data_IF_777334607116
#
_entry.id   IF_777334607116
#
_cell.length_a   1.000
_cell.length_b   1.000
_cell.length_c   1.000
_cell.angle_alpha   90.00
_cell.angle_beta   90.00
_cell.angle_gamma   90.00
#
_symmetry.space_group_name_H-M   'P 1'
#
loop_
_entity.id
_entity.type
_entity.pdbx_description
1 polymer ?
#
# COMPACT_ATOMS: atom_id res chain seq x y z
N UNK A 1 -32.09 -4.65 31.81
CA UNK A 1 -32.25 -3.71 30.76
C UNK A 1 -30.12 -2.96 29.77
N UNK A 2 -29.76 -4.41 30.18
CA UNK A 2 -27.65 -4.49 29.71
C UNK A 2 -27.61 -4.54 27.96
N UNK A 3 -28.64 -4.65 27.38
CA UNK A 3 -27.97 -5.38 26.26
C UNK A 3 -27.58 -4.67 25.02
N UNK A 4 -27.63 -3.40 25.42
CA UNK A 4 -27.48 -2.54 24.30
C UNK A 4 -25.68 -1.85 24.77
N UNK A 5 -24.99 -2.10 25.61
CA UNK A 5 -23.82 -1.11 25.45
C UNK A 5 -22.61 -2.39 24.83
N UNK A 6 -22.86 -3.55 25.37
CA UNK A 6 -21.80 -4.72 24.29
C UNK A 6 -21.65 -4.17 23.04
N UNK A 7 -23.29 -4.23 22.16
CA UNK A 7 -23.11 -3.67 20.72
C UNK A 7 -22.12 -2.70 20.46
N UNK A 8 -22.39 -1.55 21.01
CA UNK A 8 -21.76 -0.59 20.74
C UNK A 8 -19.91 -0.20 20.67
N UNK A 9 -19.69 -1.03 21.70
CA UNK A 9 -18.35 -1.76 22.54
C UNK A 9 -17.52 -1.93 21.42
N UNK A 10 -18.17 -3.54 20.74
CA UNK A 10 -17.62 -4.23 19.82
C UNK A 10 -17.40 -3.62 18.39
N UNK A 11 -18.27 -2.76 17.82
CA UNK A 11 -18.29 -2.10 17.04
C UNK A 11 -16.98 -1.04 16.68
N UNK A 12 -17.08 -0.13 17.80
CA UNK A 12 -16.09 0.64 18.27
C UNK A 12 -14.35 0.08 17.96
N UNK A 13 -14.12 -1.32 18.48
CA UNK A 13 -12.88 -1.79 18.71
C UNK A 13 -13.39 -2.32 16.78
N UNK A 14 -13.45 -3.21 16.10
CA UNK A 14 -13.85 -3.28 14.94
C UNK A 14 -13.25 -1.75 14.05
N UNK A 15 -13.67 -0.75 14.37
CA UNK A 15 -13.76 0.54 13.62
C UNK A 15 -12.05 0.85 14.04
N UNK A 16 -11.40 0.82 14.60
CA UNK A 16 -10.60 1.21 15.54
C UNK A 16 -9.08 0.41 14.91
N UNK A 17 -9.64 -1.18 15.07
CA UNK A 17 -8.35 -1.69 14.33
C UNK A 17 -8.70 -2.04 12.92
N UNK A 18 -9.46 -2.38 12.56
CA UNK A 18 -9.51 -2.21 10.94
C UNK A 18 -8.40 -1.76 10.37
N UNK A 19 -8.45 -0.31 9.96
CA UNK A 19 -7.60 0.67 9.75
C UNK A 19 -5.74 -0.47 9.62
N UNK A 20 -5.64 -0.20 11.00
CA UNK A 20 -4.25 -1.01 11.47
C UNK A 20 -3.90 -2.42 11.09
N UNK A 21 -4.85 -3.21 11.11
CA UNK A 21 -5.13 -4.16 10.31
C UNK A 21 -4.80 -4.76 8.82
N UNK A 22 -5.12 -3.76 8.15
CA UNK A 22 -5.04 -3.22 7.06
C UNK A 22 -3.50 -2.68 6.13
N UNK A 23 -3.14 -2.37 7.15
CA UNK A 23 -1.81 -1.57 7.16
C UNK A 23 -0.87 -2.79 7.28
N UNK A 24 -1.16 -3.47 8.29
CA UNK A 24 -0.27 -4.43 8.60
C UNK A 24 -0.33 -5.55 7.55
N UNK A 25 -1.56 -5.71 7.12
CA UNK A 25 -1.43 -6.70 6.13
C UNK A 25 -0.74 -6.45 4.67
N UNK A 26 -1.12 -4.96 4.11
CA UNK A 26 -0.13 -4.06 2.98
C UNK A 26 1.33 -4.35 2.97
N UNK A 27 2.15 -4.02 4.37
CA UNK A 27 3.23 -3.80 4.34
C UNK A 27 4.14 -5.43 4.74
N UNK A 28 3.03 -6.62 5.59
CA UNK A 28 3.81 -7.66 6.11
C UNK A 28 4.73 -8.50 5.43
N UNK A 29 4.68 -8.39 4.01
CA UNK A 29 5.79 -9.30 3.29
C UNK A 29 6.97 -8.50 3.18
N UNK A 30 7.02 -7.25 3.86
CA UNK A 30 8.21 -6.33 3.43
C UNK A 30 9.20 -6.93 4.11
N UNK A 31 9.11 -7.22 6.04
CA UNK A 31 9.72 -7.47 6.69
C UNK A 31 10.61 -8.82 6.85
N UNK A 32 9.91 -9.92 6.02
CA UNK A 32 9.66 -10.98 5.71
C UNK A 32 10.72 -10.80 4.62
N UNK A 33 10.85 -10.15 3.79
CA UNK A 33 11.62 -10.12 2.49
C UNK A 33 13.01 -9.79 2.91
N UNK A 34 12.83 -8.70 3.61
CA UNK A 34 14.55 -8.51 4.65
C UNK A 34 15.08 -9.20 5.05
N UNK A 35 14.20 -9.98 6.11
CA UNK A 35 15.04 -11.44 6.89
C UNK A 35 15.37 -12.17 5.99
N UNK A 36 14.53 -12.85 4.64
CA UNK A 36 15.32 -13.39 3.72
C UNK A 36 16.46 -13.17 3.11
N UNK A 37 16.79 -11.80 2.92
CA UNK A 37 17.80 -11.20 2.36
C UNK A 37 18.91 -11.48 3.41
N UNK A 38 18.71 -11.09 4.57
CA UNK A 38 20.01 -11.62 5.93
C UNK A 38 20.03 -12.50 6.00
N UNK A 39 19.23 -13.86 5.86
CA UNK A 39 19.69 -15.21 5.95
C UNK A 39 20.22 -15.58 5.28
N UNK A 40 19.45 -15.50 3.87
CA UNK A 40 20.24 -15.83 2.28
C UNK A 40 21.22 -14.96 1.83
N UNK A 41 22.40 -14.09 2.44
CA UNK A 41 22.77 -13.05 1.88
C UNK A 41 23.78 -13.59 0.91
N UNK A 42 24.37 -15.16 0.43
CA UNK A 42 25.03 -14.94 -0.94
C UNK A 42 24.22 -14.98 -1.40
N UNK A 43 23.12 -15.77 -1.73
CA UNK A 43 22.14 -15.91 -2.62
C UNK A 43 21.54 -14.23 -2.99
N UNK A 44 21.10 -13.49 -1.79
CA UNK A 44 20.78 -12.01 -2.41
C UNK A 44 21.69 -10.94 -3.13
N UNK A 45 23.18 -11.57 -1.96
CA UNK A 45 24.13 -10.82 -3.10
C UNK A 45 24.57 -11.30 -5.18
N UNK A 46 24.10 -12.75 -5.44
CA UNK A 46 24.54 -13.22 -6.21
C UNK A 46 23.00 -12.77 -7.48
N UNK A 47 22.03 -12.06 -6.85
CA UNK A 47 21.05 -11.55 -7.38
C UNK A 47 21.49 -9.97 -7.73
N UNK A 48 21.80 -9.31 -6.92
CA UNK A 48 22.50 -7.78 -6.79
C UNK A 48 23.81 -7.80 -7.32
N UNK A 49 24.38 -8.83 -7.80
CA UNK A 49 25.64 -8.85 -8.66
C UNK A 49 25.85 -8.23 -9.81
N UNK A 50 24.63 -7.23 -10.55
CA UNK A 50 24.93 -6.29 -11.71
C UNK A 50 24.33 -4.85 -11.19
N UNK A 51 24.57 -5.26 -10.13
CA UNK A 51 24.26 -3.46 -9.99
C UNK A 51 25.70 -2.75 -9.20
N UNK A 52 25.71 -1.14 -9.41
CA UNK A 52 26.89 -0.57 -8.80
C UNK A 52 26.62 -0.68 -7.45
N UNK A 53 27.79 -1.04 -6.65
CA UNK A 53 27.54 -0.99 -5.16
C UNK A 53 27.02 -1.53 -4.69
N UNK A 54 26.91 -3.54 -5.18
CA UNK A 54 25.53 -4.63 -5.06
C UNK A 54 25.45 -4.29 -3.12
N UNK A 55 26.50 -4.68 -2.62
CA UNK A 55 26.70 -4.24 -0.63
C UNK A 55 25.99 -3.32 -0.50
N UNK A 56 25.72 -2.11 -0.86
CA UNK A 56 25.26 -0.98 -0.32
C UNK A 56 23.87 -1.18 -0.90
N UNK A 57 23.72 -1.28 -1.98
CA UNK A 57 22.31 -1.60 -2.16
C UNK A 57 21.28 -2.10 -1.65
N UNK A 58 22.12 -3.68 -1.68
CA UNK A 58 21.37 -4.40 -0.76
C UNK A 58 20.73 -4.28 0.72
N UNK A 59 21.84 -3.53 1.39
CA UNK A 59 21.73 -3.23 2.43
C UNK A 59 20.64 -1.67 2.54
N UNK A 60 20.58 -1.46 1.53
CA UNK A 60 19.62 -0.22 2.07
C UNK A 60 18.35 -0.51 1.42
N UNK A 61 18.04 -1.62 0.65
CA UNK A 61 16.91 -2.01 0.72
C UNK A 61 16.04 -3.07 1.74
N UNK A 62 16.74 -3.76 2.63
CA UNK A 62 16.60 -4.13 3.71
C UNK A 62 16.52 -3.06 4.76
N UNK A 63 17.03 -1.74 4.77
CA UNK A 63 16.83 -0.94 5.26
C UNK A 63 15.70 -0.33 5.15
N UNK A 64 15.24 0.16 4.22
CA UNK A 64 13.75 0.51 3.51
C UNK A 64 12.78 -0.69 3.86
N UNK A 65 13.07 -1.87 3.97
CA UNK A 65 11.69 -2.75 3.94
C UNK A 65 11.62 -3.06 5.42
N UNK A 66 12.38 -2.79 6.21
CA UNK A 66 12.30 -2.54 7.77
C UNK A 66 11.06 -1.53 8.36
N UNK A 67 12.15 -0.46 8.30
CA UNK A 67 11.63 1.01 8.27
C UNK A 67 10.64 1.97 8.23
N UNK A 68 10.40 1.75 6.34
CA UNK A 68 9.27 2.08 5.71
C UNK A 68 7.83 1.52 6.08
N UNK A 69 7.78 0.02 6.30
CA UNK A 69 6.76 -0.71 7.25
C UNK A 69 6.15 -0.15 8.46
N UNK A 70 7.22 -0.33 9.32
CA UNK A 70 7.35 0.24 10.89
C UNK A 70 6.25 1.56 10.74
N UNK A 71 7.18 2.50 10.29
CA UNK A 71 6.41 3.46 9.73
C UNK A 71 4.85 4.05 9.38
N UNK A 72 4.57 3.10 8.51
CA UNK A 72 3.29 3.36 7.66
C UNK A 72 2.15 2.24 9.31
N UNK A 73 2.54 1.53 9.69
CA UNK A 73 2.21 1.21 10.78
C UNK A 73 1.93 1.86 12.11
N UNK A 74 2.64 2.22 12.22
CA UNK A 74 3.09 3.30 13.54
C UNK A 74 2.35 4.52 12.91
N UNK A 75 1.71 4.77 11.91
CA UNK A 75 1.16 6.44 11.30
C UNK A 75 2.30 7.44 11.63
N UNK A 76 3.45 7.15 11.48
CA UNK A 76 4.34 8.13 11.32
C UNK A 76 5.18 8.33 10.10
N UNK A 77 4.82 9.78 9.50
CA UNK A 77 5.09 9.82 8.32
C UNK A 77 4.58 8.76 7.22
N UNK A 78 3.40 8.18 7.55
CA UNK A 78 2.92 6.91 6.55
C UNK A 78 2.64 7.53 5.18
N UNK A 79 2.36 8.58 5.06
CA UNK A 79 2.38 9.05 3.58
C UNK A 79 3.73 9.08 2.70
N UNK A 80 5.32 9.60 3.38
CA UNK A 80 6.31 9.34 2.74
C UNK A 80 7.06 8.05 2.97
N UNK A 81 6.64 7.14 3.71
CA UNK A 81 7.13 5.75 4.16
C UNK A 81 6.21 5.20 2.94
N UNK A 82 4.68 5.28 2.62
CA UNK A 82 4.32 4.66 1.38
C UNK A 82 4.56 5.14 -0.25
N UNK A 83 5.39 6.25 -0.33
CA UNK A 83 5.24 6.79 -1.29
C UNK A 83 6.69 5.69 -1.29
N UNK A 84 7.59 5.95 -0.48
CA UNK A 84 9.37 5.72 -0.92
C UNK A 84 8.84 3.72 -0.64
N UNK A 85 7.89 2.81 -0.13
CA UNK A 85 7.78 1.59 -0.63
C UNK A 85 7.38 1.73 -1.75
N UNK A 86 6.25 2.13 -2.19
CA UNK A 86 5.87 1.98 -3.89
C UNK A 86 7.01 2.13 -4.75
N UNK A 87 7.68 3.29 -4.63
CA UNK A 87 8.74 3.10 -5.49
C UNK A 87 9.60 2.30 -5.10
N UNK A 88 9.85 2.04 -4.61
CA UNK A 88 10.76 0.46 -4.29
C UNK A 88 10.16 -0.49 -4.89
N UNK A 89 9.15 -0.70 -4.67
CA UNK A 89 7.98 -2.23 -5.19
C UNK A 89 8.14 -1.94 -7.06
N UNK A 90 7.81 -0.94 -7.45
CA UNK A 90 8.04 -0.50 -9.17
C UNK A 90 9.60 -0.76 -9.45
N UNK A 91 10.40 -0.31 -8.56
CA UNK A 91 12.09 -0.30 -9.10
C UNK A 91 12.40 -1.94 -9.27
N UNK A 92 11.98 -2.62 -8.21
CA UNK A 92 12.21 -3.77 -8.13
C UNK A 92 11.71 -4.73 -8.88
N UNK A 93 10.52 -4.68 -9.47
CA UNK A 93 9.93 -5.44 -10.13
C UNK A 93 10.40 -5.18 -11.59
N UNK A 94 10.79 -3.68 -12.15
CA UNK A 94 11.65 -3.70 -13.48
C UNK A 94 12.70 -4.18 -13.37
N UNK A 95 13.71 -4.11 -12.41
CA UNK A 95 14.61 -4.18 -12.28
C UNK A 95 14.99 -5.82 -12.16
N UNK A 96 14.59 -6.94 -11.32
CA UNK A 96 14.67 -7.93 -10.89
C UNK A 96 13.43 -9.46 -11.75
N UNK A 97 11.98 -8.59 -12.36
CA UNK A 97 11.37 -9.27 -12.58
C UNK A 97 11.06 -9.13 -13.87
N UNK A 98 11.83 -9.23 -14.76
CA UNK A 98 12.21 -8.75 -16.15
C UNK A 98 11.73 -10.06 -17.10
N UNK A 99 10.22 -10.71 -16.97
CA UNK A 99 9.64 -11.70 -17.42
C UNK A 99 9.29 -11.95 -19.02
N UNK A 100 9.37 -10.61 -19.42
CA UNK A 100 9.83 -10.30 -20.84
C UNK A 100 11.03 -10.86 -21.72
N UNK A 101 11.65 -10.94 -20.90
CA UNK A 101 13.15 -11.64 -21.43
C UNK A 101 13.25 -12.68 -21.44
N UNK A 102 12.24 -13.59 -20.74
CA UNK A 102 11.88 -15.00 -20.68
C UNK A 102 11.24 -15.83 -22.35
N UNK A 103 12.21 -16.44 -22.93
CA UNK A 103 11.22 -16.44 -24.07
C UNK A 103 10.42 -17.67 -23.99
N UNK A 104 10.17 -18.72 -22.72
CA UNK A 104 9.40 -19.72 -22.75
C UNK A 104 8.17 -18.64 -22.22
N UNK A 105 8.36 -17.97 -21.34
CA UNK A 105 6.55 -16.91 -21.15
C UNK A 105 6.16 -16.63 -22.37
N UNK A 106 6.45 -16.44 -23.70
CA UNK A 106 5.52 -15.85 -24.97
C UNK A 106 5.55 -17.17 -25.34
N UNK A 107 6.01 -18.33 -25.19
CA UNK A 107 4.90 -19.66 -25.78
C UNK A 107 4.61 -20.06 -24.31
N UNK A 108 3.59 -19.34 -23.73
CA UNK A 108 2.66 -20.24 -22.82
C UNK A 108 3.54 -21.47 -21.82
N UNK A 109 4.27 -21.57 -21.32
CA UNK A 109 4.81 -22.77 -20.62
C UNK A 109 5.32 -21.83 -19.60
N UNK A 110 5.13 -23.26 -18.77
CA UNK A 110 5.21 -23.29 -16.88
C UNK A 110 7.25 -22.81 -17.22
N UNK A 111 7.42 -22.16 -16.37
CA UNK A 111 8.73 -22.24 -16.27
C UNK A 111 9.16 -20.33 -15.34
N UNK A 112 10.63 -19.90 -15.28
CA UNK A 112 11.19 -19.01 -14.65
C UNK A 112 10.32 -17.76 -15.37
N UNK A 113 9.71 -17.38 -16.38
CA UNK A 113 9.15 -16.96 -16.65
C UNK A 113 8.02 -16.14 -16.60
N UNK A 114 6.80 -17.26 -16.16
CA UNK A 114 5.52 -17.26 -16.11
C UNK A 114 6.33 -16.90 -13.80
N UNK A 115 7.16 -17.61 -13.72
CA UNK A 115 7.14 -16.97 -11.76
C UNK A 115 7.53 -14.94 -12.01
N UNK A 116 8.47 -14.66 -12.81
CA UNK A 116 8.65 -13.49 -12.98
C UNK A 116 7.63 -12.89 -13.40
N UNK A 117 6.24 -12.92 -14.28
CA UNK A 117 5.40 -12.25 -14.50
C UNK A 117 4.86 -11.85 -12.91
N UNK A 118 3.92 -12.96 -11.98
CA UNK A 118 3.53 -12.88 -11.10
C UNK A 118 4.31 -12.13 -10.01
N UNK A 119 5.52 -12.40 -10.02
CA UNK A 119 6.26 -11.24 -9.17
C UNK A 119 6.67 -9.97 -9.44
N UNK A 120 6.25 -9.73 -11.02
CA UNK A 120 5.69 -8.38 -11.30
C UNK A 120 4.55 -7.99 -10.78
N UNK A 121 3.65 -8.66 -11.18
CA UNK A 121 1.94 -8.29 -10.75
C UNK A 121 2.33 -8.10 -9.13
N UNK A 122 2.82 -8.65 -8.71
CA UNK A 122 2.63 -8.33 -7.10
C UNK A 122 3.18 -7.22 -6.34
N UNK A 123 4.25 -6.90 -6.91
CA UNK A 123 4.85 -5.81 -6.58
C UNK A 123 4.10 -3.97 -6.95
N UNK A 124 3.34 -4.18 -8.63
CA UNK A 124 2.25 -3.58 -8.88
C UNK A 124 1.28 -3.27 -7.83
N UNK A 125 0.93 -4.29 -7.64
CA UNK A 125 0.02 -4.82 -6.80
C UNK A 125 -0.69 -3.67 -5.12
N UNK A 126 1.04 -4.21 -4.81
CA UNK A 126 1.63 -3.72 -3.49
C UNK A 126 1.57 -1.90 -3.58
N UNK A 127 2.47 -2.14 -5.01
CA UNK A 127 2.91 0.06 -5.37
C UNK A 127 1.19 0.26 -5.45
N UNK A 128 0.10 -0.18 -5.77
CA UNK A 128 -0.85 0.17 -6.20
C UNK A 128 -1.73 0.62 -4.72
N UNK A 129 -1.51 -0.46 -3.76
CA UNK A 129 -2.37 -0.39 -2.58
C UNK A 129 -1.65 0.74 -1.23
N UNK A 130 -0.24 0.93 -1.72
CA UNK A 130 0.66 1.98 -1.26
C UNK A 130 0.30 3.27 -1.53
N UNK A 131 -0.11 3.56 -3.16
CA UNK A 131 -0.17 4.65 -3.72
C UNK A 131 -2.05 5.26 -3.27
N UNK A 132 -2.97 4.33 -2.78
CA UNK A 132 -4.20 4.64 -2.44
C UNK A 132 -3.56 4.66 -0.73
N UNK A 133 -3.15 4.04 0.00
CA UNK A 133 -3.00 4.78 1.41
C UNK A 133 -2.26 6.28 1.39
N UNK A 134 -1.21 6.26 0.35
CA UNK A 134 -1.06 7.66 0.33
C UNK A 134 -1.73 8.75 -0.01
N UNK A 135 -3.08 8.82 -0.87
CA UNK A 135 -3.62 9.28 -1.76
C UNK A 135 -5.05 9.86 -0.75
N UNK A 136 -5.28 8.36 0.59
CA UNK A 136 -6.33 8.68 1.08
C UNK A 136 -6.60 9.98 1.68
N UNK A 137 -7.80 10.24 2.16
CA UNK A 137 -8.06 11.05 2.53
C UNK A 137 -8.11 10.90 3.94
N UNK A 138 -8.55 9.73 4.53
CA UNK A 138 -9.47 9.93 5.60
C UNK A 138 -10.05 8.29 5.92
N UNK A 139 -9.52 7.27 6.24
CA UNK A 139 -10.16 6.51 6.83
C UNK A 139 -11.24 6.36 7.24
N UNK A 140 -12.61 5.56 6.32
CA UNK A 140 -14.14 5.48 6.70
C UNK A 140 -14.18 4.32 7.55
N UNK A 141 -14.68 4.27 8.85
CA UNK A 141 -15.31 3.37 9.05
C UNK A 141 -16.19 2.06 8.62
N UNK A 142 -15.20 0.93 8.96
CA UNK A 142 -15.73 -0.16 7.98
C UNK A 142 -17.16 -0.03 8.19
N UNK A 143 -17.86 -0.05 9.34
CA UNK A 143 -19.43 -0.22 9.30
C UNK A 143 -19.82 0.82 8.34
N UNK A 144 -19.45 1.70 7.92
CA UNK A 144 -20.54 2.73 6.88
C UNK A 144 -20.23 2.15 5.31
N UNK A 145 -19.16 1.69 4.91
CA UNK A 145 -18.68 1.01 3.88
C UNK A 145 -19.81 -0.58 3.62
N UNK A 146 -20.01 -1.17 5.24
CA UNK A 146 -20.68 -2.71 4.92
C UNK A 146 -22.11 -1.83 5.16
N UNK A 147 -22.28 -1.00 5.29
CA UNK A 147 -23.69 0.02 5.32
C UNK A 147 -24.27 0.66 3.85
N UNK A 148 -23.29 0.72 3.16
CA UNK A 148 -23.55 1.44 1.85
C UNK A 148 -22.25 1.27 0.75
N UNK A 149 -22.76 -0.13 0.69
CA UNK A 149 -21.65 -0.93 -0.38
C UNK A 149 -21.50 -0.52 -1.84
N UNK A 150 -23.05 -0.17 -2.29
CA UNK A 150 -22.91 0.92 -3.63
C UNK A 150 -22.57 1.87 -3.73
N UNK A 151 -22.38 2.77 -2.49
CA UNK A 151 -21.69 4.30 -2.40
C UNK A 151 -20.47 4.43 -3.52
N UNK A 152 -20.13 5.13 -4.57
CA UNK A 152 -19.40 5.27 -5.23
C UNK A 152 -17.84 6.36 -4.45
N UNK A 153 -16.91 6.12 -3.90
CA UNK A 153 -15.84 6.88 -3.41
C UNK A 153 -15.28 7.82 -4.40
N UNK A 154 -16.36 8.44 -5.11
CA UNK A 154 -15.76 9.88 -5.81
C UNK A 154 -16.50 10.70 -5.16
N UNK A 155 -15.36 11.52 -5.12
CA UNK A 155 -15.35 12.77 -3.87
C UNK A 155 -16.04 13.47 -4.69
N UNK A 156 -17.50 13.78 -4.43
CA UNK A 156 -18.20 15.27 -5.12
C UNK A 156 -17.27 16.29 -4.88
N UNK A 157 -16.94 16.98 -6.19
CA UNK A 157 -16.20 18.61 -5.93
C UNK A 157 -16.91 19.06 -4.84
N UNK A 158 -16.73 20.15 -4.09
CA UNK A 158 -17.40 20.64 -3.22
C UNK A 158 -18.23 21.52 -4.12
N UNK A 159 -19.25 21.39 -4.19
CA UNK A 159 -20.21 22.08 -4.94
C UNK A 159 -19.83 23.53 -4.06
N UNK A 160 -19.27 24.65 -5.03
CA UNK A 160 -19.28 25.84 -4.52
C UNK A 160 -20.76 26.55 -4.55
N UNK A 161 -21.21 26.47 -3.03
CA UNK A 161 -22.87 26.68 -2.52
C UNK A 161 -22.18 28.29 -3.11
N UNK A 162 -22.44 28.86 -4.12
CA UNK A 162 -22.37 30.41 -4.56
C UNK A 162 -23.65 31.13 -3.17
N UNK A 163 -23.76 31.37 -2.66
CA UNK A 163 -24.30 32.39 -1.43
C UNK A 163 -24.73 33.56 -2.09
N UNK A 164 -25.03 33.99 -3.31
CA UNK A 164 -25.62 34.57 -3.54
C UNK A 164 -26.73 35.05 -2.74
N UNK A 165 -26.46 35.73 -1.73
CA UNK A 165 -27.30 36.91 -1.42
C UNK A 165 -28.54 37.56 -1.84
N UNK A 166 -29.83 37.18 -1.35
CA UNK A 166 -30.54 37.81 -2.67
C UNK A 166 -30.61 39.12 -2.11
N UNK A 167 -30.44 40.03 -3.02
CA UNK A 167 -30.26 41.56 -3.35
C UNK A 167 -31.90 41.83 -2.66
N UNK A 168 -32.44 42.66 -1.86
CA UNK A 168 -33.53 43.50 -1.93
C UNK A 168 -34.09 43.45 -0.50
N UNK A 169 -33.87 44.69 -0.10
CA UNK A 169 -34.60 45.07 1.18
C UNK A 169 -33.99 45.80 2.36
N UNK A 170 -32.74 46.91 2.32
CA UNK A 170 -32.84 48.13 3.56
C UNK A 170 -33.41 48.81 2.95
N UNK A 171 -35.00 49.27 3.66
CA UNK A 171 -35.17 50.54 3.71
C UNK A 171 -35.68 50.71 4.62
N UNK A 172 -35.87 52.36 4.82
CA UNK A 172 -34.89 53.19 6.08
C UNK A 172 -35.49 52.89 7.64
#
# INVERSE_FOLDING_TARGET
MDNHKGSGDAMTWINDFTPLLLRVFLVVLFPFSALDKILNWPSAMTQAGNMPFPRAMLAASIVVEFVAPACIVAGWHDRLAALVLAGFCVTTAVMFHQFWRCAEFWRFREGVGLQHFWEFLKNFGLAGGLGLLMLAPRTLPLSEVLHHPLTSTHVASPSTSNNRCPSGSCTP
#
